data_IF_247345036669
#
_entry.id   IF_247345036669
#
_cell.length_a   1.000
_cell.length_b   1.000
_cell.length_c   1.000
_cell.angle_alpha   90.00
_cell.angle_beta   90.00
_cell.angle_gamma   90.00
#
_symmetry.space_group_name_H-M   'P 1'
#
loop_
_entity.id
_entity.type
_entity.pdbx_description
1 polymer ?
#
# COMPACT_ATOMS: atom_id res chain seq x y z
N UNK A 1 -6.69 2.86 -16.29
CA UNK A 1 -6.72 4.29 -15.35
C UNK A 1 -6.60 5.30 -15.57
N UNK A 2 -7.29 6.89 -15.12
CA UNK A 2 -6.41 8.17 -15.88
C UNK A 2 -5.30 8.44 -14.93
N UNK A 3 -4.64 9.28 -15.53
CA UNK A 3 -3.24 9.63 -14.72
C UNK A 3 -3.47 10.38 -13.43
N UNK A 4 -4.58 11.32 -13.15
CA UNK A 4 -5.15 12.48 -11.89
C UNK A 4 -5.80 11.22 -10.74
N UNK A 5 -6.49 10.01 -11.20
CA UNK A 5 -6.53 8.99 -10.49
C UNK A 5 -5.57 8.67 -9.72
N UNK A 6 -4.77 8.00 -10.48
CA UNK A 6 -2.95 7.18 -10.38
C UNK A 6 -2.00 8.20 -9.78
N UNK A 7 -2.17 8.93 -9.48
CA UNK A 7 -1.29 10.22 -8.74
C UNK A 7 -2.45 10.37 -7.29
N UNK A 8 -3.62 10.52 -7.25
CA UNK A 8 -4.27 10.75 -6.12
C UNK A 8 -4.18 9.55 -5.54
N UNK A 9 -4.75 8.08 -6.28
CA UNK A 9 -4.33 6.65 -5.60
C UNK A 9 -2.78 6.81 -4.77
N UNK A 10 -1.51 7.10 -5.34
CA UNK A 10 -0.06 7.10 -4.97
C UNK A 10 -0.08 8.22 -3.73
N UNK A 11 -0.83 9.42 -3.62
CA UNK A 11 -0.99 10.27 -2.80
C UNK A 11 -1.51 9.56 -1.30
N UNK A 12 -2.99 9.13 -1.59
CA UNK A 12 -3.45 8.21 -1.12
C UNK A 12 -2.45 7.63 0.05
N UNK A 13 -2.01 6.03 -0.62
CA UNK A 13 -0.76 5.47 -0.43
C UNK A 13 0.23 6.17 0.75
N UNK A 14 0.74 7.33 0.25
CA UNK A 14 1.62 7.83 0.92
C UNK A 14 1.50 8.18 2.04
N UNK A 15 0.12 8.82 2.31
CA UNK A 15 -0.35 9.25 3.76
C UNK A 15 -0.93 8.05 4.46
N UNK A 16 -1.07 7.06 4.02
CA UNK A 16 -1.35 5.63 4.58
C UNK A 16 0.00 5.17 5.39
N UNK A 17 0.98 5.32 4.41
CA UNK A 17 2.15 4.66 5.03
C UNK A 17 2.94 5.43 6.05
N UNK A 18 2.89 6.94 5.80
CA UNK A 18 3.37 7.91 6.46
C UNK A 18 2.68 7.98 8.13
N UNK A 19 1.09 7.83 8.05
CA UNK A 19 0.75 7.47 9.12
C UNK A 19 1.04 5.98 9.87
N UNK A 20 0.95 4.98 9.11
CA UNK A 20 1.40 3.78 9.89
C UNK A 20 3.60 3.73 10.39
N UNK A 21 4.33 4.30 9.14
CA UNK A 21 5.33 4.65 9.92
C UNK A 21 5.75 5.57 10.90
N UNK A 22 5.21 6.72 11.06
CA UNK A 22 5.72 7.89 11.95
C UNK A 22 4.86 8.63 12.65
N UNK A 23 3.02 8.21 12.47
CA UNK A 23 2.44 8.97 13.48
C UNK A 23 1.53 7.85 13.83
N UNK A 24 2.40 6.95 14.41
CA UNK A 24 1.88 5.17 15.58
C UNK A 24 0.91 4.91 14.78
N UNK A 25 0.57 5.13 13.72
CA UNK A 25 -0.73 3.96 13.27
C UNK A 25 0.10 2.44 13.51
N UNK A 26 1.53 1.78 13.37
CA UNK A 26 2.09 0.87 13.32
C UNK A 26 1.55 -0.05 14.76
N UNK A 27 1.31 1.25 15.73
CA UNK A 27 0.98 0.93 16.96
C UNK A 27 -0.70 0.52 17.23
N UNK A 28 -1.26 1.36 16.50
CA UNK A 28 -2.63 0.91 16.30
C UNK A 28 -2.82 0.03 15.59
N UNK A 29 -2.14 -0.67 14.69
CA UNK A 29 -2.53 -1.75 13.93
C UNK A 29 -1.77 -3.39 14.21
N UNK A 30 -1.07 -3.35 15.04
CA UNK A 30 -0.15 -4.41 15.82
C UNK A 30 -1.13 -5.01 16.02
N UNK A 31 -1.29 -6.14 16.14
CA UNK A 31 -2.07 -7.56 16.26
C UNK A 31 -2.84 -8.00 15.14
N UNK A 32 -4.20 -8.39 15.85
CA UNK A 32 -5.02 -8.63 15.16
C UNK A 32 -6.01 -7.89 13.91
N UNK A 33 -5.18 -6.84 14.15
CA UNK A 33 -5.30 -5.62 12.81
C UNK A 33 -4.75 -5.65 11.78
N UNK A 34 -3.59 -6.07 11.98
CA UNK A 34 -2.59 -6.46 10.87
C UNK A 34 -3.31 -6.85 9.86
N UNK A 35 -3.92 -7.91 10.36
CA UNK A 35 -4.40 -8.81 9.22
C UNK A 35 -5.66 -7.46 8.26
N UNK A 36 -6.05 -6.65 8.52
CA UNK A 36 -7.17 -5.76 7.72
C UNK A 36 -6.19 -5.36 6.51
N UNK A 37 -5.08 -5.03 6.89
CA UNK A 37 -3.83 -3.83 6.34
C UNK A 37 -3.24 -4.75 5.51
N UNK A 38 -2.58 -6.53 6.44
CA UNK A 38 -1.83 -6.74 5.14
C UNK A 38 -2.14 -7.94 4.90
N UNK A 39 -3.25 -8.67 5.12
CA UNK A 39 -3.50 -9.90 4.63
C UNK A 39 -3.05 -11.01 4.76
N UNK A 40 -2.41 -10.94 5.98
CA UNK A 40 -0.90 -11.96 6.35
C UNK A 40 -1.63 -12.81 7.42
N UNK A 41 -2.04 -14.18 7.02
CA UNK A 41 -2.97 -15.13 8.44
C UNK A 41 -1.51 -15.58 8.95
N UNK A 42 -1.10 -14.96 9.39
CA UNK A 42 0.54 -15.36 10.24
C UNK A 42 -0.48 -15.67 11.70
N UNK A 43 -0.13 -16.30 11.95
CA UNK A 43 -0.96 -17.38 13.70
C UNK A 43 0.15 -15.99 15.15
N UNK A 44 1.67 -15.60 14.63
CA UNK A 44 2.13 -14.69 14.92
C UNK A 44 1.85 -13.18 14.83
N UNK A 45 1.32 -12.39 15.96
CA UNK A 45 0.64 -11.24 16.79
C UNK A 45 2.33 -10.18 16.12
N UNK A 46 2.29 -9.41 14.69
CA UNK A 46 3.18 -9.00 14.75
C UNK A 46 3.43 -7.42 15.27
N UNK A 47 5.18 -7.54 15.77
CA UNK A 47 5.39 -6.40 16.49
C UNK A 47 5.31 -5.02 15.93
N UNK A 48 4.64 -3.99 16.35
CA UNK A 48 5.12 -3.00 15.68
C UNK A 48 6.65 -2.55 14.70
N UNK A 49 7.90 -3.23 14.51
CA UNK A 49 8.79 -2.94 14.00
C UNK A 49 8.61 -3.71 13.02
N UNK A 50 8.13 -5.25 13.12
CA UNK A 50 7.73 -5.65 11.88
C UNK A 50 6.80 -5.02 10.83
N UNK A 51 6.21 -4.05 11.92
CA UNK A 51 4.72 -3.95 11.11
C UNK A 51 4.93 -2.29 10.35
N UNK A 52 6.11 -1.93 10.88
CA UNK A 52 7.03 -0.54 10.40
C UNK A 52 7.69 -0.87 9.01
N UNK A 53 8.19 -2.10 8.95
CA UNK A 53 9.80 -2.81 8.05
C UNK A 53 8.77 -2.95 6.75
N UNK A 54 7.34 -3.68 7.22
CA UNK A 54 6.60 -4.33 5.78
C UNK A 54 5.76 -2.64 5.32
N UNK A 55 5.54 -1.78 6.12
CA UNK A 55 4.90 -0.35 5.57
C UNK A 55 6.24 -0.17 4.71
N UNK A 56 7.52 0.18 4.92
CA UNK A 56 8.61 0.94 4.48
C UNK A 56 8.64 -0.33 2.69
N UNK A 57 8.31 -1.63 2.73
CA UNK A 57 8.26 -3.18 1.69
C UNK A 57 7.43 -2.53 0.99
N UNK A 58 5.95 -2.18 1.26
CA UNK A 58 4.73 -2.05 0.44
C UNK A 58 4.98 -0.46 -0.21
N UNK A 59 5.51 0.69 0.63
CA UNK A 59 5.99 1.89 0.04
C UNK A 59 6.53 1.87 -0.99
N UNK A 60 7.88 1.07 -0.64
CA UNK A 60 9.15 1.00 -2.06
C UNK A 60 8.65 0.05 -3.25
N UNK A 61 7.90 -0.89 -3.02
CA UNK A 61 7.50 -1.70 -4.39
C UNK A 61 6.35 -0.60 -5.00
N UNK A 62 5.61 -0.26 -4.17
CA UNK A 62 4.06 0.82 -4.61
C UNK A 62 4.62 2.22 -5.26
N UNK A 63 6.09 2.64 -5.16
CA UNK A 63 6.67 3.79 -5.81
C UNK A 63 7.33 3.25 -6.69
N UNK A 64 7.61 2.26 -6.90
CA UNK A 64 8.21 1.41 -7.59
C UNK A 64 7.18 1.55 -9.00
N UNK A 65 6.20 0.84 -8.79
CA UNK A 65 5.26 0.73 -9.68
C UNK A 65 4.30 2.17 -9.97
N UNK A 66 4.38 2.94 -8.92
CA UNK A 66 3.64 4.19 -9.42
C UNK A 66 4.75 4.42 -10.67
N UNK A 67 6.18 5.12 -10.35
CA UNK A 67 6.72 5.54 -11.59
C UNK A 67 6.87 4.59 -12.76
N UNK A 68 6.57 3.19 -12.52
CA UNK A 68 6.33 2.90 -14.19
C UNK A 68 5.17 2.79 -14.74
N UNK A 69 3.94 3.04 -13.92
CA UNK A 69 2.51 3.08 -14.67
C UNK A 69 2.44 4.91 -14.84
N UNK A 70 3.26 5.91 -14.19
CA UNK A 70 3.88 7.33 -15.28
C UNK A 70 3.74 7.49 -16.62
N UNK A 71 4.74 6.23 -16.72
CA UNK A 71 5.41 6.14 -18.42
C UNK A 71 4.39 5.25 -19.32
N UNK A 72 4.11 4.19 -18.38
CA UNK A 72 3.05 3.31 -19.21
C UNK A 72 2.02 3.11 -18.65
N UNK A 73 0.72 3.04 -19.32
CA UNK A 73 -0.41 3.68 -18.75
C UNK A 73 -1.41 1.79 -18.70
N UNK A 74 -0.55 1.01 -19.44
CA UNK A 74 -1.23 -0.17 -18.69
C UNK A 74 -0.59 -0.94 -17.94
N UNK A 75 0.38 -0.62 -16.73
CA UNK A 75 0.49 -0.87 -15.65
C UNK A 75 -0.06 -0.19 -14.47
N UNK A 76 -0.94 1.04 -14.54
CA UNK A 76 -1.75 1.41 -13.81
C UNK A 76 -3.36 0.52 -13.56
N UNK A 77 -3.19 -0.38 -13.54
CA UNK A 77 -4.04 -1.68 -13.56
C UNK A 77 -5.89 -1.17 -13.33
N UNK A 78 -6.12 -1.19 -14.15
CA UNK A 78 -7.90 -1.34 -14.19
C UNK A 78 -7.79 -1.46 -15.76
N UNK A 79 -8.06 -2.61 -16.58
CA UNK A 79 -8.84 -3.19 -17.82
C UNK A 79 -9.30 -3.88 -16.70
N UNK A 80 -10.69 -3.33 -16.92
CA UNK A 80 -12.01 -3.85 -16.28
C UNK A 80 -12.56 -4.46 -18.12
N UNK A 81 -12.22 -5.34 -18.82
CA UNK A 81 -12.37 -5.76 -19.68
C UNK A 81 -13.69 -5.69 -19.87
N UNK A 82 -14.81 -4.54 -20.81
CA UNK A 82 -15.46 -4.57 -21.04
C UNK A 82 -15.74 -5.83 -21.97
N UNK A 83 -15.75 -7.25 -21.97
CA UNK A 83 -16.22 -8.16 -22.28
C UNK A 83 -17.22 -8.92 -21.82
N UNK A 84 -18.44 -8.12 -21.60
CA UNK A 84 -19.84 -8.88 -22.57
C UNK A 84 -20.50 -7.77 -22.46
#
# INVERSE_FOLDING_TARGET
MSTGLWILIYILHCILTKWIISWGGAAYIQGWKTWFFFSSSQSEEWSKDQVIMMAWFFWIGFSILFLIGLFNPEFRFYKLKNSL
#
